data_IF_825152853105
#
_entry.id   IF_825152853105
#
_cell.length_a   1.000
_cell.length_b   1.000
_cell.length_c   1.000
_cell.angle_alpha   90.00
_cell.angle_beta   90.00
_cell.angle_gamma   90.00
#
_symmetry.space_group_name_H-M   'P 1'
#
loop_
_entity.id
_entity.type
_entity.pdbx_description
1 polymer ?
#
# COMPACT_ATOMS: atom_id res chain seq x y z
N UNK A 1 11.16 33.41 -19.61
CA UNK A 1 11.79 33.59 -18.34
C UNK A 1 11.00 32.30 -17.54
N UNK A 2 11.37 32.05 -17.11
CA UNK A 2 10.81 30.54 -16.63
C UNK A 2 10.95 30.54 -15.00
N UNK A 3 9.77 30.93 -14.57
CA UNK A 3 9.92 30.08 -13.04
C UNK A 3 8.72 29.16 -13.14
N UNK A 4 9.00 27.52 -12.92
CA UNK A 4 8.36 26.54 -12.70
C UNK A 4 8.54 26.52 -11.11
N UNK A 5 7.31 26.46 -9.93
CA UNK A 5 6.82 25.90 -9.36
C UNK A 5 7.70 24.86 -8.63
N UNK A 6 8.63 24.99 -7.70
CA UNK A 6 9.12 24.35 -6.83
C UNK A 6 8.32 23.82 -5.63
N UNK A 7 6.97 24.13 -5.53
CA UNK A 7 6.10 23.83 -3.93
C UNK A 7 5.76 22.29 -4.34
N UNK A 8 6.08 21.62 -5.25
CA UNK A 8 5.23 19.95 -5.02
C UNK A 8 6.32 18.82 -4.65
N UNK A 9 7.50 19.12 -4.21
CA UNK A 9 8.08 17.98 -3.99
C UNK A 9 8.36 17.97 -2.51
N UNK A 10 8.09 18.66 -1.88
CA UNK A 10 8.26 18.59 -0.45
C UNK A 10 7.04 17.86 0.49
N UNK A 11 5.59 18.51 -0.18
CA UNK A 11 4.66 17.68 -0.19
C UNK A 11 4.51 16.09 -0.72
N UNK A 12 4.84 15.69 -1.68
CA UNK A 12 4.89 14.68 -2.17
C UNK A 12 6.03 13.50 -1.22
N UNK A 13 7.24 14.21 -0.98
CA UNK A 13 8.14 13.64 -0.06
C UNK A 13 7.64 13.15 1.19
N UNK A 14 7.33 14.18 1.76
CA UNK A 14 6.31 14.02 2.75
C UNK A 14 5.16 12.85 2.49
N UNK A 15 4.41 12.84 1.63
CA UNK A 15 3.12 12.03 1.90
C UNK A 15 4.03 10.40 1.59
N UNK A 16 5.04 10.57 0.85
CA UNK A 16 5.57 9.46 0.78
C UNK A 16 6.47 8.43 1.84
N UNK A 17 6.63 9.34 2.66
CA UNK A 17 7.48 9.18 3.98
C UNK A 17 6.45 8.51 4.87
N UNK A 18 5.26 8.93 4.95
CA UNK A 18 4.17 8.99 5.64
C UNK A 18 3.40 7.31 5.17
N UNK A 19 3.52 7.33 4.17
CA UNK A 19 2.76 5.59 2.93
C UNK A 19 3.84 4.78 3.14
N UNK A 20 5.06 4.85 3.31
CA UNK A 20 6.26 4.26 4.03
C UNK A 20 5.86 3.49 5.18
N UNK A 21 6.16 4.64 6.39
CA UNK A 21 5.99 4.55 7.83
C UNK A 21 4.27 3.40 8.10
N UNK A 22 3.30 3.46 6.89
CA UNK A 22 2.06 2.93 7.75
C UNK A 22 2.33 1.69 7.21
N UNK A 23 2.50 1.48 5.78
CA UNK A 23 2.66 -0.11 5.59
C UNK A 23 4.08 -0.72 6.51
N UNK A 24 4.84 -0.30 7.19
CA UNK A 24 5.67 -1.36 7.65
C UNK A 24 5.34 -1.48 9.13
N UNK A 25 4.26 -0.65 9.22
CA UNK A 25 3.14 -0.96 10.53
C UNK A 25 2.11 -2.02 10.06
N UNK A 26 1.32 -2.09 8.73
CA UNK A 26 0.51 -3.47 8.43
C UNK A 26 1.16 -4.37 8.38
N UNK A 27 2.65 -4.74 8.01
CA UNK A 27 3.47 -6.42 7.96
C UNK A 27 3.69 -6.61 9.52
N UNK A 28 3.70 -6.03 10.39
CA UNK A 28 3.87 -5.93 11.96
C UNK A 28 2.56 -6.69 12.34
N UNK A 29 1.14 -6.54 12.03
CA UNK A 29 0.66 -6.98 12.55
C UNK A 29 -0.28 -8.29 12.19
N UNK A 30 0.69 -8.91 11.18
CA UNK A 30 0.21 -9.99 10.53
C UNK A 30 1.02 -11.59 11.75
N UNK A 31 1.84 -11.04 13.04
CA UNK A 31 2.23 -11.41 13.17
C UNK A 31 2.22 -12.28 14.81
N UNK A 32 1.20 -11.91 15.18
CA UNK A 32 0.47 -12.14 16.44
C UNK A 32 -1.21 -12.31 16.68
N UNK A 33 -1.60 -13.46 15.99
CA UNK A 33 -2.91 -14.14 15.89
C UNK A 33 -2.35 -15.38 16.45
N UNK A 34 -2.49 -15.69 17.80
CA UNK A 34 -2.32 -16.66 18.73
C UNK A 34 -2.37 -16.33 19.95
N UNK A 35 -3.25 -17.21 20.69
CA UNK A 35 -3.51 -17.10 22.09
C UNK A 35 -4.02 -15.62 22.03
N UNK A 36 -5.87 -15.64 22.66
CA UNK A 36 -6.47 -15.37 23.46
C UNK A 36 -8.09 -15.30 23.23
N UNK A 37 -8.24 -16.55 22.87
CA UNK A 37 -9.94 -16.85 23.20
C UNK A 37 -9.87 -17.51 25.06
N UNK A 38 -11.23 -16.58 25.46
CA UNK A 38 -11.58 -17.10 27.13
C UNK A 38 -11.13 -15.94 27.67
N UNK A 39 -12.33 -14.94 27.96
CA UNK A 39 -13.25 -14.08 29.10
C UNK A 39 -14.16 -13.27 29.35
N UNK A 40 -14.97 -14.76 28.92
CA UNK A 40 -16.49 -14.19 28.88
C UNK A 40 -17.01 -13.74 30.18
N UNK A 41 -17.32 -13.22 30.97
CA UNK A 41 -18.75 -12.46 31.29
C UNK A 41 -18.54 -12.10 32.69
N UNK A 42 -18.66 -10.72 33.49
CA UNK A 42 -19.84 -10.89 34.71
C UNK A 42 -19.99 -9.27 34.95
N UNK A 43 -20.92 -8.70 35.68
CA UNK A 43 -21.45 -7.53 36.38
C UNK A 43 -21.43 -6.21 35.40
N UNK A 44 -23.06 -5.70 35.28
CA UNK A 44 -24.06 -5.98 35.77
C UNK A 44 -24.29 -4.46 36.43
N UNK A 45 -25.52 -3.95 36.40
CA UNK A 45 -26.01 -2.87 37.19
C UNK A 45 -25.82 -1.59 37.27
N UNK A 46 -26.29 -0.52 36.94
CA UNK A 46 -27.01 0.41 37.80
C UNK A 46 -26.41 1.55 38.52
N UNK A 47 -25.99 2.82 38.10
CA UNK A 47 -25.83 4.03 38.80
C UNK A 47 -25.73 5.58 38.34
N UNK A 48 -26.93 6.25 38.99
CA UNK A 48 -26.77 7.56 38.99
C UNK A 48 -25.56 8.22 39.64
N UNK A 49 -24.73 8.99 39.28
CA UNK A 49 -24.55 10.56 39.73
C UNK A 49 -23.13 10.90 39.48
N UNK A 50 -23.09 12.67 39.20
CA UNK A 50 -22.33 13.23 39.86
C UNK A 50 -21.00 13.28 38.71
N UNK A 51 -20.85 14.82 38.29
CA UNK A 51 -19.83 15.77 37.03
C UNK A 51 -18.87 15.74 38.60
N UNK A 52 -17.51 15.89 38.48
CA UNK A 52 -16.74 16.83 39.17
C UNK A 52 -16.67 17.63 38.08
N UNK A 53 -16.79 19.26 38.11
CA UNK A 53 -15.97 20.06 37.63
C UNK A 53 -14.25 20.05 37.77
N UNK A 54 -13.70 20.16 36.41
CA UNK A 54 -12.02 20.19 36.66
C UNK A 54 -11.86 21.33 35.71
N UNK A 55 -10.69 21.95 36.08
CA UNK A 55 -10.47 23.56 35.37
C UNK A 55 -10.34 23.78 33.94
N UNK A 56 -10.21 24.91 33.25
CA UNK A 56 -10.24 25.50 31.84
C UNK A 56 -8.78 25.61 32.15
N UNK A 57 -8.26 24.56 30.87
CA UNK A 57 -6.92 25.06 30.59
C UNK A 57 -6.93 25.75 29.44
N UNK A 58 -6.31 26.68 28.93
CA UNK A 58 -5.67 27.15 27.74
C UNK A 58 -5.53 26.60 26.80
N UNK A 59 -5.92 26.53 25.58
CA UNK A 59 -5.02 25.46 24.75
C UNK A 59 -3.35 26.09 24.32
N UNK A 60 -2.70 25.96 23.92
CA UNK A 60 -1.26 26.24 23.49
C UNK A 60 -1.68 26.57 22.46
N UNK A 61 -0.93 28.05 22.22
CA UNK A 61 -0.93 29.01 20.42
C UNK A 61 0.27 28.17 20.18
N UNK A 62 -0.25 27.41 18.95
CA UNK A 62 0.50 26.68 18.09
C UNK A 62 0.18 27.14 16.75
N UNK A 63 0.88 28.35 16.63
CA UNK A 63 0.55 28.97 15.00
C UNK A 63 1.23 28.40 14.28
N UNK A 64 1.23 27.38 13.23
CA UNK A 64 2.20 26.98 12.67
C UNK A 64 2.19 27.79 11.18
N UNK A 65 3.92 28.69 11.50
CA UNK A 65 4.88 29.52 10.68
C UNK A 65 4.69 28.91 9.61
N UNK A 66 4.62 29.55 8.66
CA UNK A 66 4.99 29.16 6.95
C UNK A 66 5.93 29.29 6.37
N UNK A 67 6.78 27.94 6.15
CA UNK A 67 8.20 28.12 5.24
C UNK A 67 9.31 27.38 6.17
N UNK A 68 9.23 26.98 6.65
CA UNK A 68 10.60 26.23 7.33
C UNK A 68 11.19 25.32 6.07
N UNK A 69 12.30 25.90 5.97
CA UNK A 69 13.29 24.97 4.88
C UNK A 69 13.46 23.77 5.63
N UNK A 70 13.57 22.71 4.65
CA UNK A 70 14.15 21.11 5.61
C UNK A 70 15.74 21.03 5.38
N UNK A 71 16.16 21.02 6.72
CA UNK A 71 17.16 21.13 6.98
C UNK A 71 18.09 19.90 5.81
N UNK A 72 18.87 20.54 5.44
CA UNK A 72 19.68 19.16 4.23
C UNK A 72 19.60 17.78 5.27
N UNK A 73 20.19 17.44 5.89
CA UNK A 73 20.21 16.35 6.83
C UNK A 73 18.84 15.17 6.65
N UNK A 74 17.67 15.96 6.83
CA UNK A 74 16.48 15.51 6.77
C UNK A 74 16.73 15.06 5.19
N UNK A 75 16.98 15.65 4.31
CA UNK A 75 16.75 15.03 2.82
C UNK A 75 17.76 14.03 2.68
N UNK A 76 18.59 14.32 3.05
CA UNK A 76 19.63 12.89 3.12
C UNK A 76 19.05 11.74 3.67
N UNK A 77 18.38 12.03 4.46
CA UNK A 77 17.76 10.93 5.05
C UNK A 77 16.57 10.38 4.95
N UNK A 78 15.56 10.93 4.00
CA UNK A 78 14.71 10.65 3.17
C UNK A 78 15.06 9.63 2.00
N UNK A 79 15.97 10.42 1.39
CA UNK A 79 17.05 9.77 0.08
C UNK A 79 17.45 8.43 0.62
N UNK A 80 18.23 8.68 1.62
CA UNK A 80 18.21 7.34 2.18
C UNK A 80 17.06 5.62 2.24
N UNK A 81 16.18 6.27 2.62
CA UNK A 81 14.93 5.96 3.32
C UNK A 81 14.58 4.91 1.89
N UNK A 82 14.33 5.65 1.20
CA UNK A 82 13.20 5.80 -0.29
C UNK A 82 14.52 4.90 -0.79
N UNK A 83 15.66 4.85 -0.60
CA UNK A 83 16.42 4.18 -1.67
C UNK A 83 16.26 2.57 -1.13
N UNK A 84 16.60 2.31 0.35
CA UNK A 84 16.35 1.26 1.20
C UNK A 84 14.64 0.42 0.78
N UNK A 85 13.59 1.40 0.51
CA UNK A 85 12.27 0.97 0.16
C UNK A 85 12.01 0.53 -0.95
N UNK A 86 13.06 1.00 -1.83
CA UNK A 86 13.21 0.95 -3.67
C UNK A 86 13.50 -0.57 -3.31
N UNK A 87 14.90 -0.97 -3.14
CA UNK A 87 15.40 -2.00 -2.73
C UNK A 87 14.57 -3.43 -2.37
N UNK A 88 13.81 -3.06 -0.75
CA UNK A 88 13.20 -3.76 -0.10
C UNK A 88 11.88 -4.11 -1.55
N UNK A 89 11.51 -3.38 -2.44
CA UNK A 89 10.26 -3.38 -2.96
C UNK A 89 10.50 -4.46 -4.04
N UNK A 90 11.91 -3.94 -4.85
CA UNK A 90 11.98 -4.85 -6.12
C UNK A 90 12.26 -6.38 -5.34
N UNK A 91 12.78 -7.10 -3.91
CA UNK A 91 12.51 -8.30 -3.58
C UNK A 91 11.28 -8.68 -3.40
N UNK A 92 10.62 -8.00 -3.17
CA UNK A 92 9.11 -8.57 -3.48
C UNK A 92 8.47 -8.32 -4.68
N UNK A 93 8.66 -8.17 -5.75
CA UNK A 93 8.39 -8.20 -6.51
C UNK A 93 8.13 -9.52 -7.75
N UNK A 94 9.12 -10.06 -6.86
CA UNK A 94 9.37 -11.53 -7.52
C UNK A 94 8.31 -12.49 -7.08
N UNK A 95 8.32 -11.95 -5.53
CA UNK A 95 6.77 -12.63 -4.43
C UNK A 95 5.47 -12.35 -5.39
N UNK A 96 5.20 -11.53 -6.05
CA UNK A 96 4.20 -10.69 -6.60
C UNK A 96 3.87 -11.32 -7.88
N UNK A 97 4.70 -11.76 -8.58
CA UNK A 97 5.31 -12.18 -10.01
C UNK A 97 4.35 -13.70 -9.85
N UNK A 98 5.17 -14.08 -9.10
CA UNK A 98 4.25 -15.74 -8.24
C UNK A 98 3.06 -15.45 -8.04
N UNK A 99 2.35 -14.70 -7.42
CA UNK A 99 1.05 -14.40 -7.03
C UNK A 99 0.24 -14.09 -8.50
N UNK A 100 0.61 -13.17 -9.45
CA UNK A 100 0.18 -12.90 -10.31
C UNK A 100 0.33 -13.71 -11.58
N UNK A 101 1.01 -15.17 -11.58
CA UNK A 101 0.87 -16.11 -12.46
C UNK A 101 -0.25 -16.27 -13.44
N UNK A 102 -0.29 -15.53 -14.73
CA UNK A 102 -1.78 -16.19 -15.61
C UNK A 102 -1.91 -17.55 -15.70
N UNK A 103 -1.38 -18.64 -15.72
CA UNK A 103 -1.66 -19.36 -15.77
C UNK A 103 -2.66 -20.08 -14.95
N UNK A 104 -2.43 -19.66 -13.85
CA UNK A 104 -3.89 -19.57 -12.72
C UNK A 104 -4.57 -19.52 -12.97
N UNK A 105 -4.98 -18.19 -13.42
CA UNK A 105 -6.58 -17.31 -13.77
C UNK A 105 -7.10 -17.66 -14.97
N UNK A 106 -6.15 -18.31 -15.86
CA UNK A 106 -6.36 -19.11 -17.35
C UNK A 106 -7.34 -20.70 -16.81
N UNK A 107 -6.72 -20.97 -15.67
CA UNK A 107 -7.07 -22.57 -15.33
C UNK A 107 -7.21 -22.72 -14.15
N UNK A 108 -7.86 -21.95 -13.74
CA UNK A 108 -8.25 -22.03 -11.84
C UNK A 108 -8.12 -23.44 -11.33
N UNK A 109 -7.09 -23.71 -10.30
CA UNK A 109 -6.94 -24.86 -9.61
C UNK A 109 -7.86 -25.05 -8.55
N UNK A 110 -8.10 -26.47 -7.77
CA UNK A 110 -9.91 -26.77 -6.82
C UNK A 110 -9.84 -25.51 -6.23
N UNK A 111 -8.84 -24.70 -5.40
CA UNK A 111 -8.99 -23.70 -4.54
C UNK A 111 -10.06 -22.33 -5.07
N UNK A 112 -10.13 -22.75 -6.50
CA UNK A 112 -11.06 -21.36 -7.49
C UNK A 112 -10.35 -20.08 -7.74
N UNK A 113 -11.05 -19.67 -8.85
CA UNK A 113 -10.69 -18.33 -9.11
C UNK A 113 -10.96 -17.39 -8.62
N UNK A 114 -11.53 -17.29 -7.33
CA UNK A 114 -11.56 -16.61 -6.23
C UNK A 114 -10.74 -15.91 -5.61
N UNK A 115 -10.24 -16.78 -4.79
CA UNK A 115 -9.32 -16.96 -4.22
C UNK A 115 -7.90 -16.26 -4.78
N UNK A 116 -7.35 -16.58 -6.07
CA UNK A 116 -6.29 -16.42 -6.78
C UNK A 116 -6.59 -14.58 -7.09
N UNK A 117 -7.67 -14.47 -7.26
CA UNK A 117 -8.49 -13.36 -7.43
C UNK A 117 -8.35 -11.81 -6.34
N UNK A 118 -8.68 -12.65 -5.18
CA UNK A 118 -8.05 -11.81 -3.84
C UNK A 118 -7.02 -11.57 -3.80
N UNK A 119 -5.96 -12.48 -4.08
CA UNK A 119 -4.51 -11.89 -3.80
C UNK A 119 -3.79 -11.30 -4.79
N UNK A 120 -4.68 -11.87 -6.35
CA UNK A 120 -4.11 -10.78 -7.51
C UNK A 120 -4.44 -8.94 -6.66
N UNK A 121 -5.92 -9.12 -6.45
CA UNK A 121 -6.27 -7.60 -6.22
C UNK A 121 -4.99 -7.20 -4.79
N UNK A 122 -5.18 -8.15 -3.15
CA UNK A 122 -4.08 -7.45 -2.89
C UNK A 122 -2.53 -7.13 -3.12
N UNK A 123 -2.12 -7.56 -4.10
CA UNK A 123 -0.66 -7.58 -5.13
C UNK A 123 -1.04 -6.16 -5.54
N UNK A 124 -2.25 -5.97 -6.71
CA UNK A 124 -2.23 -5.08 -7.19
C UNK A 124 -2.27 -3.41 -6.81
N UNK A 125 -3.17 -3.81 -5.38
CA UNK A 125 -3.32 -2.69 -4.59
C UNK A 125 -1.80 -2.05 -3.99
N UNK A 126 -0.99 -3.80 -3.24
CA UNK A 126 0.41 -2.86 -2.69
C UNK A 126 0.97 -1.77 -3.54
N UNK A 127 1.29 -2.80 -4.90
CA UNK A 127 1.82 -2.07 -5.97
C UNK A 127 1.29 -0.97 -6.58
N UNK A 128 0.23 -0.34 -6.55
CA UNK A 128 -0.51 0.70 -7.03
C UNK A 128 -0.34 1.84 -5.80
N UNK A 129 -0.34 1.47 -5.05
CA UNK A 129 -0.17 2.12 -3.51
C UNK A 129 1.67 3.00 -3.63
N UNK A 130 2.72 1.85 -3.85
CA UNK A 130 3.59 2.41 -3.96
C UNK A 130 4.56 2.86 -4.77
N UNK A 131 4.59 2.12 -6.09
CA UNK A 131 4.74 2.31 -7.66
C UNK A 131 5.31 3.90 -8.24
N UNK A 132 4.32 4.51 -8.01
CA UNK A 132 4.83 6.26 -8.17
C UNK A 132 5.84 6.75 -7.07
N UNK A 133 5.22 6.30 -6.02
CA UNK A 133 6.63 6.54 -5.20
C UNK A 133 7.94 6.54 -5.42
N UNK A 134 7.88 4.88 -5.49
CA UNK A 134 9.13 4.52 -6.03
C UNK A 134 9.78 4.68 -6.82
N UNK A 135 9.19 5.04 -7.81
CA UNK A 135 9.33 5.78 -9.52
C UNK A 135 9.26 4.51 -10.76
N UNK A 136 8.38 3.77 -10.21
CA UNK A 136 7.58 2.89 -11.13
C UNK A 136 6.50 3.25 -11.90
N UNK A 137 6.14 4.63 -12.26
CA UNK A 137 4.96 5.38 -12.18
C UNK A 137 3.87 3.91 -13.24
N UNK A 138 4.57 3.50 -14.39
CA UNK A 138 3.31 2.90 -15.44
C UNK A 138 3.31 1.61 -14.04
N UNK A 139 4.08 0.86 -13.70
CA UNK A 139 4.26 0.03 -12.83
C UNK A 139 2.72 0.38 -12.10
N UNK A 140 2.71 1.15 -11.24
CA UNK A 140 1.77 1.75 -10.18
C UNK A 140 0.17 1.88 -11.30
N UNK A 141 0.59 2.49 -12.38
CA UNK A 141 -0.73 2.42 -13.08
C UNK A 141 -1.50 1.70 -13.74
N UNK A 142 -0.67 0.48 -13.84
CA UNK A 142 -0.91 -1.10 -14.80
C UNK A 142 -1.55 -1.24 -13.41
N UNK A 143 -0.98 -1.75 -12.43
CA UNK A 143 -1.56 -2.26 -11.07
C UNK A 143 -2.74 -1.96 -10.82
N UNK A 144 -3.11 -0.49 -10.44
CA UNK A 144 -4.10 0.20 -10.54
C UNK A 144 -5.31 0.13 -11.21
N UNK A 145 -4.91 -0.03 -12.37
CA UNK A 145 -5.62 -0.72 -13.96
C UNK A 145 -6.69 -2.11 -13.47
N UNK A 146 -5.34 -2.87 -12.91
CA UNK A 146 -5.62 -4.56 -12.58
C UNK A 146 -6.62 -4.65 -11.44
N UNK A 147 -6.74 -4.29 -10.40
CA UNK A 147 -7.33 -3.86 -9.19
C UNK A 147 -8.49 -3.31 -9.82
N UNK A 148 -8.93 -2.40 -10.33
CA UNK A 148 -10.11 -1.68 -10.89
C UNK A 148 -11.00 -3.07 -11.35
N UNK A 149 -10.23 -3.40 -12.41
CA UNK A 149 -10.88 -4.52 -13.43
C UNK A 149 -11.49 -5.97 -12.71
N UNK A 150 -10.19 -5.80 -11.81
CA UNK A 150 -10.80 -7.45 -10.61
C UNK A 150 -12.33 -7.08 -9.66
N UNK A 151 -12.24 -5.64 -9.46
CA UNK A 151 -13.55 -4.90 -8.50
C UNK A 151 -14.52 -4.92 -9.13
N UNK A 152 -14.45 -4.51 -10.44
CA UNK A 152 -15.20 -5.01 -11.75
C UNK A 152 -16.22 -6.25 -11.81
N UNK A 153 -15.27 -7.13 -12.14
CA UNK A 153 -15.56 -8.46 -12.49
C UNK A 153 -15.91 -8.79 -10.92
N UNK A 154 -15.82 -8.42 -9.61
CA UNK A 154 -16.61 -9.22 -8.23
C UNK A 154 -17.69 -8.73 -8.21
N UNK A 155 -18.43 -7.61 -8.70
CA UNK A 155 -19.46 -6.81 -8.20
C UNK A 155 -20.30 -7.81 -9.25
N UNK A 156 -19.81 -7.72 -11.05
CA UNK A 156 -21.00 -8.23 -11.90
C UNK A 156 -20.69 -9.77 -12.58
N UNK A 157 -19.50 -10.05 -12.24
CA UNK A 157 -19.46 -11.65 -12.48
C UNK A 157 -19.31 -11.87 -14.45
N UNK A 158 -19.18 -11.07 -15.16
CA UNK A 158 -19.17 -11.28 -16.64
C UNK A 158 -18.18 -11.92 -17.12
N UNK A 159 -18.51 -12.67 -17.87
CA UNK A 159 -17.40 -13.10 -19.11
C UNK A 159 -15.98 -12.63 -19.32
N UNK A 160 -16.68 -10.60 -20.15
CA UNK A 160 -15.98 -10.31 -20.41
C UNK A 160 -15.38 -8.94 -19.70
N UNK A 161 -15.98 -8.91 -18.40
CA UNK A 161 -15.30 -8.72 -16.97
C UNK A 161 -14.23 -9.57 -16.78
N UNK A 162 -14.14 -10.87 -16.57
CA UNK A 162 -13.40 -11.96 -16.16
C UNK A 162 -12.07 -11.26 -17.45
N UNK A 163 -12.63 -11.56 -18.61
CA UNK A 163 -11.56 -11.83 -19.42
C UNK A 163 -10.50 -10.79 -19.44
N UNK A 164 -11.38 -9.48 -18.84
CA UNK A 164 -10.39 -7.92 -18.71
C UNK A 164 -9.77 -8.08 -17.50
N UNK A 165 -10.20 -8.81 -16.71
CA UNK A 165 -9.36 -8.81 -15.53
C UNK A 165 -8.38 -9.80 -15.46
N UNK A 166 -7.83 -10.56 -15.72
CA UNK A 166 -7.00 -11.62 -16.32
C UNK A 166 -6.32 -11.24 -17.45
N UNK A 167 -6.84 -10.24 -18.14
CA UNK A 167 -5.72 -9.57 -19.19
C UNK A 167 -5.12 -8.38 -18.44
N UNK A 168 -5.64 -7.41 -17.57
CA UNK A 168 -4.75 -6.80 -16.95
C UNK A 168 -3.69 -7.57 -15.66
N UNK A 169 -4.51 -8.41 -15.23
CA UNK A 169 -3.27 -9.37 -14.08
C UNK A 169 -2.27 -9.67 -15.09
N UNK A 170 -2.20 -10.78 -16.46
CA UNK A 170 -1.54 -10.53 -16.84
C UNK A 170 -0.37 -9.44 -17.60
N UNK A 171 -1.08 -8.63 -18.10
CA UNK A 171 -0.55 -7.31 -18.22
C UNK A 171 0.85 -6.69 -16.95
N UNK A 172 -0.25 -6.58 -15.93
CA UNK A 172 0.95 -6.01 -14.51
C UNK A 172 2.11 -7.22 -14.50
N UNK A 173 1.81 -8.49 -14.59
CA UNK A 173 3.42 -9.39 -14.59
C UNK A 173 4.26 -9.54 -15.17
N UNK A 174 3.41 -9.15 -16.69
CA UNK A 174 4.77 -8.85 -17.42
C UNK A 174 5.69 -7.89 -17.29
N UNK A 175 5.19 -6.96 -16.44
CA UNK A 175 5.60 -5.42 -16.56
C UNK A 175 6.88 -5.52 -15.15
N UNK A 176 6.28 -6.57 -14.30
CA UNK A 176 6.65 -6.98 -13.20
C UNK A 176 8.42 -7.66 -13.54
N UNK A 177 7.86 -8.42 -14.83
CA UNK A 177 9.35 -9.62 -15.43
C UNK A 177 10.33 -8.43 -15.94
N UNK A 178 10.06 -7.50 -16.65
CA UNK A 178 10.47 -6.53 -17.83
C UNK A 178 11.33 -5.77 -16.90
N UNK A 179 10.61 -5.07 -15.48
CA UNK A 179 11.45 -4.64 -14.91
C UNK A 179 12.38 -5.49 -13.70
N UNK A 180 12.27 -6.44 -13.28
CA UNK A 180 12.72 -7.55 -12.80
C UNK A 180 14.42 -8.24 -13.65
N UNK A 181 13.77 -8.08 -15.18
CA UNK A 181 15.30 -8.83 -15.77
C UNK A 181 15.74 -7.17 -15.98
N UNK A 182 15.53 -5.80 -16.24
CA UNK A 182 16.31 -5.03 -16.30
C UNK A 182 17.39 -4.34 -14.88
N UNK A 183 16.62 -4.83 -13.89
CA UNK A 183 17.36 -4.61 -12.36
C UNK A 183 18.13 -5.79 -11.54
N UNK A 184 19.55 -5.96 -11.56
CA UNK A 184 19.88 -6.73 -11.12
C UNK A 184 19.66 -7.17 -9.63
N UNK A 185 19.22 -6.07 -8.65
CA UNK A 185 18.42 -6.42 -7.57
C UNK A 185 17.45 -7.01 -7.51
N UNK A 186 16.69 -7.61 -8.36
CA UNK A 186 15.89 -8.92 -8.32
C UNK A 186 16.41 -9.95 -8.42
N UNK A 187 17.50 -10.22 -8.37
CA UNK A 187 18.33 -11.66 -8.30
C UNK A 187 18.75 -11.96 -7.14
N UNK A 188 19.28 -11.23 -6.41
CA UNK A 188 19.39 -11.67 -5.11
C UNK A 188 18.72 -13.03 -3.81
#
# INVERSE_FOLDING_TARGET
MHDIDRGGSTTAVRLAALAALRNAQADSTLAEEGEAEEAEQRRGHDGRGLHPRMPKSSPPDTTPGPGGDMPAGVYAAVEAAVKKSRIEFMARLLEYRRKLDCDTFKTPGPDGLGASLDEAQFVAHRIAGVGKTLGFADLGDTARQAEAAIAAYKLESTADMRHDAVSRICKLMGLIETICAENDDCRA
#
